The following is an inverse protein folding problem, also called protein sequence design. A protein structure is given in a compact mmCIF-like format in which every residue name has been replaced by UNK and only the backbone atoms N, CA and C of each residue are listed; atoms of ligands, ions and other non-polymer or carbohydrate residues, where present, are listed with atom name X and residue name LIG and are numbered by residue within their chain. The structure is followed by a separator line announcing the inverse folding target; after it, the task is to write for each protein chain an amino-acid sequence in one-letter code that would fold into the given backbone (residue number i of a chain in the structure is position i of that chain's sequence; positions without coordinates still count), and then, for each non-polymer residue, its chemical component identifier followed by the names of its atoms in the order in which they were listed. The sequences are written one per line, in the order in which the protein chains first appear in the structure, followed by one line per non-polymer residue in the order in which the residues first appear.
data_IF_869518442565
#
_entry.id   IF_869518442565
#
_cell.length_a   1.000
_cell.length_b   1.000
_cell.length_c   1.000
_cell.angle_alpha   90.00
_cell.angle_beta   90.00
_cell.angle_gamma   90.00
#
_symmetry.space_group_name_H-M   'P 1'
#
loop_
_entity.id
_entity.type
_entity.pdbx_description
1 polymer ?
#
# COMPACT_ATOMS: atom_id res chain seq x y z
N UNK A 1 -44.99 -33.29 11.54
CA UNK A 1 -45.96 -32.12 10.92
C UNK A 1 -44.75 -32.03 9.80
N UNK A 2 -45.37 -32.04 8.11
CA UNK A 2 -44.71 -31.84 7.21
C UNK A 2 -44.58 -30.30 6.98
N UNK A 3 -43.95 -29.79 6.66
CA UNK A 3 -43.68 -28.30 6.46
C UNK A 3 -43.59 -28.48 4.42
N UNK A 4 -45.03 -27.76 4.41
CA UNK A 4 -45.21 -27.80 2.94
C UNK A 4 -44.42 -26.67 2.61
N UNK A 5 -42.69 -27.54 2.12
CA UNK A 5 -41.52 -26.32 1.59
C UNK A 5 -42.33 -25.84 0.32
N UNK A 6 -42.66 -24.42 0.36
CA UNK A 6 -42.57 -23.76 -1.14
C UNK A 6 -41.42 -24.00 -1.85
N UNK A 7 -40.79 -24.84 -2.64
CA UNK A 7 -39.86 -24.68 -3.35
C UNK A 7 -39.43 -23.16 -4.15
N UNK A 8 -40.87 -22.71 -5.08
CA UNK A 8 -39.88 -21.39 -5.69
C UNK A 8 -39.60 -20.54 -5.01
N UNK A 9 -40.18 -20.19 -3.47
CA UNK A 9 -39.42 -19.51 -2.65
C UNK A 9 -38.27 -19.77 -2.27
N UNK A 10 -37.60 -21.10 -2.03
CA UNK A 10 -36.10 -21.48 -1.63
C UNK A 10 -35.37 -21.15 -2.61
N UNK A 11 -35.83 -21.36 -4.44
CA UNK A 11 -34.68 -21.04 -5.45
C UNK A 11 -35.09 -19.37 -5.10
N UNK A 12 -35.60 -18.75 -5.61
CA UNK A 12 -35.78 -17.44 -5.24
C UNK A 12 -35.02 -16.73 -4.16
N UNK A 13 -34.22 -17.44 -3.10
CA UNK A 13 -33.71 -17.04 -1.77
C UNK A 13 -32.29 -17.75 -2.26
N UNK A 14 -32.22 -18.62 -2.51
CA UNK A 14 -30.78 -19.13 -3.43
C UNK A 14 -30.38 -18.34 -4.36
N UNK A 15 -31.25 -17.68 -5.98
CA UNK A 15 -30.57 -17.09 -6.43
C UNK A 15 -30.47 -15.44 -5.82
N UNK A 16 -31.08 -15.24 -4.74
CA UNK A 16 -30.91 -14.09 -4.11
C UNK A 16 -29.50 -13.79 -3.26
N UNK A 17 -29.01 -14.91 -2.89
CA UNK A 17 -27.87 -15.25 -2.37
C UNK A 17 -27.10 -15.24 -3.27
N UNK A 18 -26.84 -15.83 -4.20
CA UNK A 18 -25.91 -15.97 -4.95
C UNK A 18 -25.72 -14.67 -5.51
N UNK A 19 -26.75 -14.12 -6.26
CA UNK A 19 -26.82 -12.61 -6.42
C UNK A 19 -25.55 -11.84 -5.75
N UNK A 20 -25.71 -11.74 -4.41
CA UNK A 20 -25.15 -10.94 -3.26
C UNK A 20 -23.83 -11.30 -3.30
N UNK A 21 -23.03 -12.78 -3.73
CA UNK A 21 -22.03 -12.91 -3.59
C UNK A 21 -21.01 -12.29 -4.65
N UNK A 22 -21.59 -12.03 -5.76
CA UNK A 22 -21.17 -11.47 -7.26
C UNK A 22 -20.63 -10.18 -6.85
N UNK A 23 -21.75 -9.34 -6.46
CA UNK A 23 -21.49 -7.51 -6.06
C UNK A 23 -20.26 -7.64 -4.98
N UNK A 24 -20.17 -8.40 -4.67
CA UNK A 24 -19.04 -8.20 -3.20
C UNK A 24 -17.71 -8.24 -3.92
N UNK A 25 -17.30 -8.80 -5.13
CA UNK A 25 -15.62 -9.23 -5.83
C UNK A 25 -15.37 -8.50 -6.63
N UNK A 26 -16.53 -7.24 -6.91
CA UNK A 26 -16.05 -6.49 -7.98
C UNK A 26 -15.30 -5.03 -6.60
N UNK A 27 -16.05 -5.25 -5.64
CA UNK A 27 -16.29 -3.99 -4.84
C UNK A 27 -14.06 -4.30 -4.01
N UNK A 28 -14.02 -5.57 -4.22
CA UNK A 28 -12.75 -5.77 -3.35
C UNK A 28 -11.55 -5.41 -4.49
N UNK A 29 -11.50 -5.41 -6.17
CA UNK A 29 -10.72 -5.26 -6.99
C UNK A 29 -10.78 -3.68 -7.03
N UNK A 30 -11.14 -2.47 -7.13
CA UNK A 30 -11.14 -1.42 -6.98
C UNK A 30 -10.76 -0.82 -5.71
N UNK A 31 -11.12 -1.31 -4.84
CA UNK A 31 -10.76 -0.50 -3.16
C UNK A 31 -8.78 -1.07 -2.80
N UNK A 32 -8.77 -2.45 -3.71
CA UNK A 32 -6.92 -2.67 -3.96
C UNK A 32 -6.49 -2.30 -5.35
N UNK A 33 -6.83 -1.57 -6.11
CA UNK A 33 -6.16 -0.84 -6.74
C UNK A 33 -6.11 0.74 -6.32
N UNK A 34 -6.93 1.07 -5.81
CA UNK A 34 -6.89 2.73 -4.88
C UNK A 34 -6.12 2.57 -3.86
N UNK A 35 -5.87 1.63 -2.91
CA UNK A 35 -5.07 1.30 -2.22
C UNK A 35 -3.57 1.30 -2.47
N UNK A 36 -3.28 0.72 -3.80
CA UNK A 36 -1.78 0.65 -4.63
C UNK A 36 -1.47 1.95 -5.38
N UNK A 37 -2.67 2.67 -5.95
CA UNK A 37 -2.71 3.46 -6.38
C UNK A 37 -2.28 5.14 -5.52
N UNK A 38 -2.57 5.06 -3.91
CA UNK A 38 -2.23 5.79 -3.32
C UNK A 38 -1.08 5.96 -2.29
N UNK A 39 -0.15 4.61 -2.62
CA UNK A 39 1.28 4.53 -2.69
C UNK A 39 1.84 4.56 -3.20
N UNK A 40 2.14 5.11 -5.13
CA UNK A 40 2.59 4.74 -5.86
C UNK A 40 2.67 6.41 -5.55
N UNK A 41 3.68 6.87 -6.03
CA UNK A 41 4.44 8.35 -6.46
C UNK A 41 4.20 8.56 -8.27
N UNK A 42 3.19 9.56 -8.59
CA UNK A 42 3.34 10.13 -10.01
C UNK A 42 4.79 11.28 -10.04
N UNK A 43 5.42 10.28 -10.71
CA UNK A 43 6.90 11.01 -11.23
C UNK A 43 7.10 11.95 -11.77
N UNK A 44 6.21 12.30 -12.59
CA UNK A 44 5.50 13.99 -13.31
C UNK A 44 4.63 15.15 -12.47
N UNK A 45 3.93 14.36 -11.54
CA UNK A 45 3.02 15.67 -10.61
C UNK A 45 3.53 15.85 -9.42
N UNK A 46 4.57 16.54 -9.49
CA UNK A 46 5.23 17.06 -8.19
C UNK A 46 5.21 16.84 -7.29
N UNK A 47 5.04 14.93 -6.75
CA UNK A 47 5.06 14.59 -5.64
C UNK A 47 3.27 13.75 -5.13
N UNK A 48 2.83 14.59 -5.95
CA UNK A 48 1.79 13.75 -5.69
C UNK A 48 1.27 12.41 -6.11
N UNK A 49 0.22 11.58 -5.33
CA UNK A 49 -0.04 10.04 -5.66
C UNK A 49 -0.73 9.28 -6.80
N UNK A 50 -0.28 8.12 -7.17
CA UNK A 50 -1.34 8.55 -8.94
C UNK A 50 -2.90 7.99 -8.77
N UNK A 51 -2.99 7.59 -7.30
CA UNK A 51 -4.42 7.87 -7.11
C UNK A 51 -4.99 9.61 -7.27
N UNK A 52 -4.51 10.21 -6.73
CA UNK A 52 -5.18 12.07 -6.87
C UNK A 52 -4.36 12.72 -8.16
N UNK A 53 -3.76 12.02 -8.80
CA UNK A 53 -3.25 12.74 -10.04
C UNK A 53 -4.30 12.20 -11.21
N UNK A 54 -4.59 13.19 -11.81
CA UNK A 54 -5.15 13.06 -13.36
C UNK A 54 -4.25 13.49 -14.66
N UNK A 55 -2.72 13.03 -14.38
CA UNK A 55 -2.11 13.09 -15.09
C UNK A 55 -2.42 11.60 -16.30
N UNK A 56 -1.82 11.87 -17.73
CA UNK A 56 -1.59 10.71 -18.31
C UNK A 56 -0.89 9.72 -18.15
N UNK A 57 0.46 9.68 -17.65
CA UNK A 57 1.05 8.95 -17.05
C UNK A 57 0.06 8.15 -15.70
N UNK A 58 -0.16 8.69 -14.83
CA UNK A 58 -1.29 8.22 -13.46
C UNK A 58 -2.10 7.64 -14.24
N UNK A 59 -2.63 7.84 -15.10
CA UNK A 59 -4.18 6.96 -15.45
C UNK A 59 -3.38 5.81 -16.42
N UNK A 60 -2.17 5.61 -17.08
CA UNK A 60 -1.65 4.65 -17.55
C UNK A 60 -1.06 3.33 -16.49
N UNK A 61 -0.45 3.99 -15.58
CA UNK A 61 -0.42 3.49 -14.38
C UNK A 61 -1.55 2.85 -13.44
N UNK A 62 -2.40 3.47 -13.55
CA UNK A 62 -3.64 3.04 -13.30
C UNK A 62 -4.38 1.66 -13.87
N UNK A 63 -4.11 1.29 -15.42
CA UNK A 63 -4.58 0.62 -15.99
C UNK A 63 -3.54 -0.49 -16.19
N UNK A 64 -2.28 0.01 -15.48
CA UNK A 64 -1.03 -1.42 -15.63
C UNK A 64 -1.67 -2.21 -14.17
N UNK A 65 -1.63 -1.64 -13.35
CA UNK A 65 -2.12 -1.76 -11.75
C UNK A 65 -3.58 -2.80 -11.92
N UNK A 66 -4.18 -2.48 -12.34
CA UNK A 66 -5.84 -3.57 -13.04
C UNK A 66 -5.31 -4.45 -13.92
N UNK A 67 -4.47 -4.34 -15.12
CA UNK A 67 -4.31 -5.33 -15.62
C UNK A 67 -3.42 -6.49 -14.85
N UNK A 68 -2.63 -6.11 -13.81
CA UNK A 68 -1.71 -6.86 -12.94
C UNK A 68 -2.87 -7.44 -12.11
N UNK A 69 -3.80 -7.11 -11.58
CA UNK A 69 -4.82 -7.89 -10.62
C UNK A 69 -5.85 -8.43 -11.53
N UNK A 70 -5.98 -8.24 -12.63
CA UNK A 70 -7.06 -9.02 -13.61
C UNK A 70 -6.40 -10.43 -14.24
N UNK A 71 -4.30 -10.55 -14.08
CA UNK A 71 -3.52 -11.70 -14.21
C UNK A 71 -3.31 -12.19 -12.97
N UNK A 72 -3.44 -12.26 -12.06
CA UNK A 72 -4.12 -12.48 -10.79
C UNK A 72 -3.13 -12.39 -9.60
N UNK A 73 -1.73 -11.45 -9.78
CA UNK A 73 -0.68 -10.94 -9.74
C UNK A 73 -1.22 -10.46 -8.27
N UNK A 74 -0.47 -10.79 -7.17
CA UNK A 74 -0.77 -10.35 -5.92
C UNK A 74 -0.02 -8.71 -5.65
N UNK A 75 -0.48 -7.98 -4.41
CA UNK A 75 0.20 -6.79 -4.33
C UNK A 75 1.12 -6.16 -4.13
N UNK A 76 2.04 -7.23 -3.53
CA UNK A 76 3.44 -7.48 -3.38
C UNK A 76 4.47 -7.57 -4.26
N UNK A 77 3.53 -8.30 -6.07
CA UNK A 77 4.67 -8.61 -6.75
C UNK A 77 4.08 -7.37 -7.77
N UNK A 78 2.69 -6.85 -7.81
CA UNK A 78 3.11 -5.28 -7.92
C UNK A 78 3.86 -4.27 -7.96
N UNK A 79 3.97 -4.00 -6.84
CA UNK A 79 4.50 -3.28 -5.94
C UNK A 79 6.44 -3.83 -6.49
N UNK A 80 6.59 -4.93 -6.61
CA UNK A 80 8.24 -5.25 -7.27
C UNK A 80 8.40 -5.16 -8.45
N UNK A 81 7.24 -5.76 -9.10
CA UNK A 81 7.25 -4.69 -10.63
C UNK A 81 7.77 -3.60 -10.87
N UNK A 82 6.75 -2.84 -10.03
CA UNK A 82 6.88 -1.27 -10.46
C UNK A 82 8.19 -0.69 -9.74
N UNK A 83 8.60 -1.32 -8.54
CA UNK A 83 10.02 -0.46 -8.21
C UNK A 83 10.93 -1.57 -9.31
N UNK A 84 10.94 -2.32 -9.92
CA UNK A 84 11.91 -2.88 -11.14
C UNK A 84 11.93 -2.04 -12.25
N UNK A 85 10.96 -1.52 -12.61
CA UNK A 85 10.31 -0.70 -13.95
C UNK A 85 11.13 0.87 -13.60
N UNK A 86 10.53 1.17 -12.42
CA UNK A 86 11.10 2.93 -12.22
C UNK A 86 11.93 2.88 -11.16
N UNK A 87 12.46 2.04 -10.01
CA UNK A 87 13.17 2.28 -8.86
C UNK A 87 12.45 2.27 -7.62
N UNK A 88 12.84 1.99 -6.65
CA UNK A 88 12.84 1.61 -5.14
C UNK A 88 11.52 3.18 -4.71
N UNK A 89 12.23 4.09 -5.34
CA UNK A 89 11.72 5.67 -4.51
C UNK A 89 10.43 6.21 -5.42
N UNK A 90 9.62 4.97 -6.14
CA UNK A 90 8.41 5.30 -6.94
C UNK A 90 7.24 4.93 -6.16
N UNK A 91 7.69 3.76 -4.36
CA UNK A 91 6.55 3.90 -3.46
C UNK A 91 6.91 4.96 -2.21
N UNK A 92 5.83 5.35 -1.76
CA UNK A 92 6.06 5.84 -0.50
C UNK A 92 6.35 5.23 0.96
N UNK A 93 6.55 4.07 0.92
CA UNK A 93 7.03 3.35 2.16
C UNK A 93 8.38 2.75 1.73
N UNK A 94 8.98 3.61 2.43
CA UNK A 94 10.74 3.17 2.87
C UNK A 94 11.07 1.95 3.16
N UNK A 95 12.29 1.34 2.58
CA UNK A 95 11.96 -0.22 2.28
C UNK A 95 13.27 0.11 3.47
N UNK A 96 13.38 -0.92 4.86
CA UNK A 96 14.65 -0.88 5.34
C UNK A 96 15.61 -1.94 4.65
N UNK A 97 16.28 -1.29 3.48
CA UNK A 97 17.54 -1.95 3.18
C UNK A 97 18.73 -1.57 4.02
N UNK A 98 19.36 -2.52 3.79
CA UNK A 98 21.20 -2.45 4.01
C UNK A 98 21.38 -1.33 4.00
N UNK A 99 21.66 -0.79 3.51
CA UNK A 99 21.86 0.99 2.77
C UNK A 99 20.94 2.07 3.45
N UNK A 100 20.43 1.73 3.75
CA UNK A 100 19.27 2.60 4.56
C UNK A 100 19.44 2.86 5.62
N UNK A 101 19.73 1.53 6.34
CA UNK A 101 20.02 1.31 7.95
C UNK A 101 20.82 2.39 8.47
N UNK A 102 21.95 2.73 7.88
CA UNK A 102 23.21 3.79 8.55
C UNK A 102 22.41 5.17 8.60
N UNK A 103 21.03 5.63 8.16
CA UNK A 103 20.63 6.67 7.71
C UNK A 103 19.59 6.57 9.34
N UNK A 104 19.19 5.33 9.75
CA UNK A 104 18.34 5.71 11.31
C UNK A 104 19.12 5.58 11.70
N UNK A 105 20.48 4.96 11.73
CA UNK A 105 21.41 4.76 13.17
C UNK A 105 22.11 6.00 13.14
N UNK A 106 22.43 6.97 12.48
CA UNK A 106 23.16 8.54 12.51
C UNK A 106 22.50 9.39 13.75
N UNK A 107 21.05 9.44 13.52
CA UNK A 107 20.18 10.41 14.71
C UNK A 107 20.83 9.77 16.05
N UNK A 108 20.88 8.34 16.06
CA UNK A 108 20.49 7.53 17.63
C UNK A 108 22.16 7.82 17.71
N UNK A 109 22.80 7.56 16.99
CA UNK A 109 24.30 7.52 17.51
C UNK A 109 24.84 9.12 17.71
N UNK A 110 24.31 10.47 17.14
CA UNK A 110 24.48 11.59 17.53
C UNK A 110 23.66 12.31 18.18
N UNK A 111 22.60 11.46 18.76
CA UNK A 111 21.93 11.65 20.18
C UNK A 111 22.99 11.27 21.23
N UNK A 112 23.30 9.98 21.22
CA UNK A 112 23.83 8.97 22.11
C UNK A 112 25.25 9.80 22.69
N UNK A 113 26.55 10.37 21.56
CA UNK A 113 27.34 11.10 21.68
C UNK A 113 26.97 12.43 22.05
N UNK A 114 26.18 13.21 21.63
CA UNK A 114 25.77 14.48 22.22
C UNK A 114 25.56 14.64 23.43
N UNK A 115 24.67 13.43 24.34
CA UNK A 115 24.17 13.32 25.31
C UNK A 115 25.61 13.16 26.03
N UNK A 116 26.57 12.23 25.77
CA UNK A 116 27.80 12.25 26.93
C UNK A 116 28.28 12.95 26.77
N UNK A 117 28.67 13.82 25.67
CA UNK A 117 29.31 15.46 25.85
C UNK A 117 29.07 15.81 26.56
N UNK A 118 27.72 16.53 26.83
CA UNK A 118 26.58 16.91 27.51
C UNK A 118 27.27 16.52 28.99
N UNK A 119 27.28 15.38 29.19
CA UNK A 119 27.37 15.09 30.69
C UNK A 119 28.31 15.04 31.14
N UNK A 120 29.61 14.60 30.61
CA UNK A 120 30.69 14.97 31.09
C UNK A 120 31.38 16.22 31.11
N UNK A 121 30.79 17.30 30.03
CA UNK A 121 30.81 18.93 30.22
C UNK A 121 30.02 19.38 31.86
N UNK A 122 29.08 18.68 31.78
CA UNK A 122 27.81 19.24 33.03
C UNK A 122 28.88 18.78 34.72
N UNK A 123 29.60 17.60 35.01
CA UNK A 123 30.26 16.97 35.89
C UNK A 123 31.21 17.50 35.73
N UNK A 124 32.31 18.49 34.89
CA UNK A 124 33.40 18.95 35.00
C UNK A 124 33.18 20.80 35.43
N UNK A 125 31.84 21.37 35.48
CA UNK A 125 31.55 22.66 35.90
C UNK A 125 31.10 22.71 37.19
N UNK A 126 30.77 21.28 38.44
CA UNK A 126 30.34 21.05 39.37
C UNK A 126 31.56 20.49 40.40
N UNK A 127 32.71 21.16 39.83
CA UNK A 127 33.45 20.84 40.69
C UNK A 127 34.32 22.62 40.92
#
# INVERSE_FOLDING_TARGET
IFIKMNYPKIITLIIFCFFSFIVNAQNTNTELVNKISKNIRCLICQGQSVYDSQSDFAISMKLVIIKKLEEGSTESEIYEYLKNQYGEWITYDPEFNKNTFFLWLLPIFTFIVGGWLIFKKTKFFKL
#
